data_IF_199549572511
#
_entry.id   IF_199549572511
#
_cell.length_a   1.000
_cell.length_b   1.000
_cell.length_c   1.000
_cell.angle_alpha   90.00
_cell.angle_beta   90.00
_cell.angle_gamma   90.00
#
_symmetry.space_group_name_H-M   'P 1'
#
loop_
_entity.id
_entity.type
_entity.pdbx_description
1 polymer ?
#
# COMPACT_ATOMS: atom_id res chain seq x y z
N UNK A 1 46.71 -12.42 -32.76
CA UNK A 1 46.33 -12.03 -31.17
C UNK A 1 45.97 -13.34 -30.35
N UNK A 2 47.27 -13.80 -29.67
CA UNK A 2 46.41 -14.98 -28.79
C UNK A 2 45.43 -14.80 -28.05
N UNK A 3 44.43 -15.41 -28.26
CA UNK A 3 43.34 -14.91 -26.99
C UNK A 3 43.99 -15.27 -25.39
N UNK A 4 43.97 -14.23 -24.73
CA UNK A 4 43.89 -14.89 -23.07
C UNK A 4 42.88 -15.05 -22.85
N UNK A 5 42.64 -16.95 -22.91
CA UNK A 5 41.70 -17.22 -22.05
C UNK A 5 41.77 -17.28 -20.58
N UNK A 6 40.63 -16.58 -19.98
CA UNK A 6 40.01 -16.29 -18.66
C UNK A 6 39.40 -17.72 -18.19
N UNK A 7 40.01 -18.33 -17.15
CA UNK A 7 39.04 -19.17 -16.53
C UNK A 7 38.79 -18.86 -15.28
N UNK A 8 37.02 -18.83 -14.90
CA UNK A 8 36.77 -18.37 -13.45
C UNK A 8 36.03 -19.33 -13.07
N UNK A 9 36.51 -19.87 -11.77
CA UNK A 9 36.28 -20.91 -11.09
C UNK A 9 35.16 -20.45 -10.07
N UNK A 10 33.59 -20.78 -9.70
CA UNK A 10 32.68 -20.31 -8.79
C UNK A 10 32.54 -18.47 -8.96
N UNK A 11 32.26 -18.18 -10.40
CA UNK A 11 31.79 -16.60 -10.18
C UNK A 11 30.83 -16.24 -9.28
N UNK A 12 30.83 -14.99 -8.89
CA UNK A 12 29.71 -14.67 -8.44
C UNK A 12 29.66 -12.98 -9.42
N UNK A 13 28.01 -13.38 -9.80
CA UNK A 13 27.28 -11.75 -10.50
C UNK A 13 27.15 -10.86 -9.69
N UNK A 14 27.76 -9.95 -9.31
CA UNK A 14 26.79 -8.71 -8.99
C UNK A 14 26.44 -7.56 -9.66
N UNK A 15 25.02 -6.81 -9.45
CA UNK A 15 24.61 -6.06 -10.33
C UNK A 15 24.24 -7.36 -11.84
N UNK A 16 23.93 -7.87 -12.07
CA UNK A 16 23.82 -8.75 -13.28
C UNK A 16 22.11 -8.37 -13.96
N UNK A 17 21.41 -8.14 -12.91
CA UNK A 17 19.98 -9.00 -13.23
C UNK A 17 19.29 -8.12 -14.19
N UNK A 18 19.21 -6.56 -14.31
CA UNK A 18 18.98 -6.10 -15.42
C UNK A 18 19.47 -6.66 -16.63
N UNK A 19 20.86 -6.50 -16.49
CA UNK A 19 21.80 -6.86 -17.94
C UNK A 19 21.31 -7.71 -18.42
N UNK A 20 21.01 -9.23 -17.63
CA UNK A 20 21.15 -10.73 -18.03
C UNK A 20 19.09 -10.59 -18.44
N UNK A 21 18.45 -10.27 -17.86
CA UNK A 21 17.14 -10.34 -18.30
C UNK A 21 16.94 -9.84 -19.83
N UNK A 22 17.98 -8.62 -20.05
CA UNK A 22 17.38 -7.90 -21.19
C UNK A 22 18.33 -8.60 -22.38
N UNK A 23 19.40 -9.24 -22.00
CA UNK A 23 20.34 -10.34 -23.22
C UNK A 23 19.01 -11.64 -22.92
N UNK A 24 18.57 -11.90 -22.00
CA UNK A 24 17.77 -13.51 -22.21
C UNK A 24 16.41 -12.91 -22.96
N UNK A 25 16.17 -11.86 -22.78
CA UNK A 25 14.52 -11.07 -23.55
C UNK A 25 14.78 -11.09 -24.98
N UNK A 26 16.21 -10.31 -25.25
CA UNK A 26 16.39 -10.43 -26.80
C UNK A 26 16.54 -11.23 -27.43
N UNK A 27 17.20 -12.45 -26.97
CA UNK A 27 17.46 -14.04 -27.56
C UNK A 27 16.04 -14.66 -27.47
N UNK A 28 15.79 -14.91 -26.43
CA UNK A 28 13.67 -15.13 -26.89
C UNK A 28 12.74 -14.57 -27.53
N UNK A 29 13.05 -13.24 -28.03
CA UNK A 29 12.40 -13.03 -28.54
C UNK A 29 13.08 -12.73 -30.44
N UNK A 30 13.92 -13.78 -30.25
CA UNK A 30 14.40 -14.18 -31.55
C UNK A 30 15.75 -13.29 -31.99
N UNK A 31 16.11 -12.21 -31.47
CA UNK A 31 17.51 -11.20 -31.81
C UNK A 31 18.20 -12.29 -32.22
N UNK A 32 18.84 -12.11 -33.49
CA UNK A 32 20.74 -12.00 -33.58
C UNK A 32 21.41 -10.57 -33.76
N UNK A 33 22.40 -10.36 -33.30
CA UNK A 33 23.51 -9.31 -33.36
C UNK A 33 24.76 -9.76 -32.79
N UNK A 34 25.71 -9.17 -34.18
CA UNK A 34 26.58 -9.64 -34.03
C UNK A 34 28.33 -8.28 -34.05
N UNK A 35 27.58 -7.18 -33.51
CA UNK A 35 28.17 -6.13 -33.33
C UNK A 35 28.27 -5.46 -32.05
N UNK A 36 27.21 -6.48 -31.39
CA UNK A 36 27.19 -5.39 -29.69
C UNK A 36 28.30 -6.66 -28.29
N UNK A 37 28.33 -5.71 -27.94
CA UNK A 37 29.95 -6.03 -26.99
C UNK A 37 28.73 -5.77 -25.41
N UNK A 38 29.38 -6.78 -24.64
CA UNK A 38 29.47 -6.93 -23.14
C UNK A 38 30.32 -6.36 -22.40
N UNK A 39 30.41 -5.56 -21.79
CA UNK A 39 31.68 -5.07 -20.78
C UNK A 39 31.47 -6.01 -19.17
N UNK A 40 32.30 -6.93 -19.51
CA UNK A 40 32.46 -7.90 -18.03
C UNK A 40 33.55 -7.18 -17.41
N UNK A 41 33.08 -6.70 -16.13
CA UNK A 41 34.17 -6.11 -14.89
C UNK A 41 34.48 -7.48 -14.42
N UNK A 42 35.96 -8.04 -14.11
CA UNK A 42 36.30 -9.02 -13.29
C UNK A 42 36.61 -8.30 -12.08
N UNK A 43 36.46 -8.49 -10.67
CA UNK A 43 37.16 -8.19 -9.72
C UNK A 43 37.04 -9.42 -8.99
N UNK A 44 38.75 -9.23 -8.79
CA UNK A 44 39.18 -10.19 -7.49
C UNK A 44 38.80 -9.94 -6.07
N UNK A 45 38.36 -10.52 -5.64
CA UNK A 45 37.90 -10.06 -4.17
C UNK A 45 39.34 -11.12 -3.35
N UNK A 46 40.10 -9.83 -2.45
CA UNK A 46 40.87 -10.53 -1.54
C UNK A 46 39.86 -11.56 -0.75
N UNK A 47 40.92 -12.60 -0.09
CA UNK A 47 40.82 -13.69 0.46
C UNK A 47 40.01 -13.51 2.04
N UNK A 48 40.19 -12.17 2.72
CA UNK A 48 39.68 -11.59 4.33
C UNK A 48 39.41 -10.28 4.17
N UNK A 49 37.71 -11.24 5.12
CA UNK A 49 36.79 -9.94 4.66
C UNK A 49 36.51 -8.56 5.18
N UNK A 50 36.01 -7.96 4.52
CA UNK A 50 35.34 -6.49 4.26
C UNK A 50 35.33 -5.69 2.72
N UNK A 51 36.30 -6.81 2.34
CA UNK A 51 36.37 -5.91 1.05
C UNK A 51 35.33 -6.50 -0.12
N UNK A 52 34.26 -7.66 0.22
CA UNK A 52 33.40 -8.19 -0.35
C UNK A 52 32.51 -7.21 -0.84
N UNK A 53 32.24 -7.11 0.82
CA UNK A 53 30.68 -5.98 1.04
C UNK A 53 31.00 -4.99 0.92
N UNK A 54 32.20 -4.40 0.30
CA UNK A 54 32.64 -2.95 -0.14
C UNK A 54 32.32 -2.71 -1.69
N UNK A 55 32.59 -3.97 -2.32
CA UNK A 55 32.40 -4.15 -3.88
C UNK A 55 31.22 -4.10 -3.93
N UNK A 56 30.37 -5.21 -3.10
CA UNK A 56 28.45 -5.26 -3.10
C UNK A 56 27.98 -3.95 -2.99
N UNK A 57 28.26 -3.12 -1.94
CA UNK A 57 27.70 -1.55 -1.41
C UNK A 57 28.40 -0.99 -2.72
N UNK A 58 29.66 -0.92 -3.43
CA UNK A 58 30.09 0.45 -3.99
C UNK A 58 29.36 -0.22 -5.80
N UNK A 59 28.96 -1.66 -5.96
CA UNK A 59 28.40 -1.84 -6.85
C UNK A 59 26.85 -1.19 -7.12
N UNK A 60 26.16 -1.73 -5.88
CA UNK A 60 24.90 -1.40 -5.65
C UNK A 60 24.32 0.22 -5.34
N UNK A 61 25.77 1.00 -5.11
CA UNK A 61 25.88 2.70 -4.84
C UNK A 61 25.58 3.05 -6.41
N UNK A 62 26.32 2.19 -7.45
CA UNK A 62 25.49 2.98 -8.65
C UNK A 62 24.11 3.13 -9.30
N UNK A 63 23.57 2.94 -8.35
CA UNK A 63 21.40 3.43 -8.53
C UNK A 63 21.37 3.58 -7.27
N UNK A 64 20.57 4.78 -6.81
CA UNK A 64 20.11 4.75 -5.82
C UNK A 64 18.94 3.86 -6.08
N UNK A 65 19.44 3.13 -4.66
CA UNK A 65 17.96 1.89 -4.26
C UNK A 65 16.52 3.07 -4.11
N UNK A 66 15.60 2.95 -4.89
CA UNK A 66 14.37 3.58 -4.17
C UNK A 66 13.97 3.26 -2.20
N UNK A 67 13.56 3.88 -1.73
CA UNK A 67 13.88 3.78 -0.21
C UNK A 67 12.74 2.42 0.05
N UNK A 68 11.73 2.10 -0.75
CA UNK A 68 10.98 0.84 -1.00
C UNK A 68 11.83 -0.07 -1.05
N UNK A 69 12.86 -0.50 -1.91
CA UNK A 69 13.95 -1.31 -2.14
C UNK A 69 14.74 -1.90 -0.77
N UNK A 70 14.67 -1.05 -0.14
CA UNK A 70 15.95 -1.05 1.31
C UNK A 70 14.37 -1.69 2.61
N UNK A 71 13.58 -1.29 1.86
CA UNK A 71 12.52 -1.66 2.84
C UNK A 71 12.27 -2.68 2.81
N UNK A 72 12.12 -3.32 1.43
CA UNK A 72 11.62 -4.89 0.98
C UNK A 72 12.41 -6.26 1.40
N UNK A 73 13.66 -5.68 2.17
CA UNK A 73 14.50 -6.87 2.93
C UNK A 73 14.22 -6.83 4.23
N UNK A 74 13.22 -6.43 4.89
CA UNK A 74 13.05 -6.12 5.93
C UNK A 74 11.96 -7.32 6.57
N UNK A 75 12.63 -8.23 7.66
CA UNK A 75 11.38 -9.56 8.14
C UNK A 75 9.75 -9.15 8.22
N UNK A 76 9.73 -7.91 8.39
CA UNK A 76 8.15 -7.80 8.70
C UNK A 76 7.23 -7.79 7.46
N UNK A 77 8.06 -7.22 6.02
CA UNK A 77 7.47 -7.22 4.86
C UNK A 77 7.77 -8.85 4.02
N UNK A 78 8.34 -9.84 4.18
CA UNK A 78 8.74 -11.28 4.72
C UNK A 78 7.12 -11.47 4.87
N UNK A 79 7.23 -11.42 6.58
CA UNK A 79 6.04 -12.40 7.20
C UNK A 79 4.45 -11.32 6.83
N UNK A 80 4.20 -10.19 6.22
CA UNK A 80 3.10 -10.16 5.52
C UNK A 80 2.65 -10.59 4.40
N UNK A 81 3.81 -10.92 3.56
CA UNK A 81 4.13 -11.13 2.31
C UNK A 81 3.12 -13.06 2.41
N UNK A 82 3.97 -13.60 3.45
CA UNK A 82 3.37 -14.88 3.67
C UNK A 82 1.90 -15.03 4.46
N UNK A 83 2.06 -14.08 5.21
CA UNK A 83 0.77 -13.83 5.61
C UNK A 83 -0.95 -13.86 4.80
N UNK A 84 -0.26 -13.00 4.12
CA UNK A 84 -1.25 -12.55 3.53
C UNK A 84 -1.66 -13.78 2.12
N UNK A 85 -0.76 -14.03 1.78
CA UNK A 85 -0.56 -15.22 0.52
C UNK A 85 -1.11 -16.84 0.95
N UNK A 86 -0.84 -16.95 2.96
CA UNK A 86 -1.27 -18.28 3.00
C UNK A 86 -3.01 -17.99 3.50
N UNK A 87 -3.55 -16.62 3.87
CA UNK A 87 -5.20 -16.43 4.25
C UNK A 87 -5.70 -16.50 2.77
N UNK A 88 -4.76 -16.39 1.52
CA UNK A 88 -5.63 -15.99 0.13
C UNK A 88 -6.09 -14.63 -0.23
N UNK A 89 -6.63 -14.31 -1.24
CA UNK A 89 -6.48 -12.99 -2.29
C UNK A 89 -5.77 -12.09 -2.39
N UNK A 90 -4.66 -12.32 -1.98
CA UNK A 90 -3.52 -11.16 -1.94
C UNK A 90 -2.41 -11.33 -2.23
N UNK A 91 -1.72 -10.98 -3.44
CA UNK A 91 -0.16 -10.80 -3.38
C UNK A 91 0.79 -9.54 -3.33
N UNK A 92 1.27 -10.16 -2.03
CA UNK A 92 1.67 -8.79 -1.56
C UNK A 92 2.92 -8.54 -2.08
N UNK A 93 3.40 -7.34 -2.77
CA UNK A 93 4.45 -7.53 -3.86
C UNK A 93 5.35 -6.30 -3.09
N UNK A 94 6.38 -7.27 -1.79
CA UNK A 94 7.26 -6.11 -1.22
C UNK A 94 8.50 -6.02 -2.25
N UNK A 95 8.87 -6.70 -3.46
CA UNK A 95 9.69 -6.39 -4.63
C UNK A 95 8.83 -5.47 -6.23
N UNK A 96 9.20 -4.46 -5.92
CA UNK A 96 8.47 -4.00 -7.33
C UNK A 96 8.24 -4.88 -8.38
N UNK A 97 7.12 -5.20 -8.91
CA UNK A 97 6.82 -6.10 -10.02
C UNK A 97 7.41 -7.54 -10.04
N UNK A 98 7.13 -8.00 -8.92
CA UNK A 98 7.23 -9.14 -8.77
C UNK A 98 6.40 -10.22 -9.79
N UNK A 99 5.25 -10.02 -8.59
CA UNK A 99 3.81 -11.13 -8.97
C UNK A 99 3.24 -10.35 -10.36
N UNK A 100 3.48 -8.90 -10.52
CA UNK A 100 2.94 -8.59 -12.42
C UNK A 100 4.15 -9.33 -13.29
N UNK A 101 5.37 -9.08 -12.99
CA UNK A 101 5.60 -9.84 -13.92
C UNK A 101 5.57 -11.40 -14.26
N UNK A 102 5.52 -12.09 -13.18
CA UNK A 102 4.72 -13.71 -13.13
C UNK A 102 3.48 -13.61 -13.70
N UNK A 103 2.74 -12.23 -14.14
CA UNK A 103 1.31 -12.89 -14.94
C UNK A 103 0.23 -13.38 -13.41
N UNK A 104 0.53 -12.82 -12.14
CA UNK A 104 -0.64 -13.10 -11.58
C UNK A 104 -1.66 -11.62 -12.07
N UNK A 105 -3.06 -11.77 -11.69
CA UNK A 105 -3.88 -11.40 -11.67
C UNK A 105 -3.42 -10.02 -10.58
N UNK A 106 -4.13 -8.61 -11.59
CA UNK A 106 -3.24 -7.23 -11.13
C UNK A 106 -4.56 -6.99 -10.09
N UNK A 107 -5.69 -7.50 -10.04
CA UNK A 107 -6.77 -7.36 -8.69
C UNK A 107 -6.18 -7.68 -7.69
N UNK A 108 -5.46 -8.97 -7.68
CA UNK A 108 -5.09 -9.32 -6.26
C UNK A 108 -3.96 -9.00 -6.06
N UNK A 109 -2.99 -8.56 -6.70
CA UNK A 109 -1.08 -7.87 -6.31
C UNK A 109 -1.91 -6.22 -5.76
N UNK A 110 -0.89 -6.94 -4.69
CA UNK A 110 -1.01 -5.52 -3.48
C UNK A 110 0.39 -4.79 -3.56
N UNK A 111 0.74 -3.91 -3.95
CA UNK A 111 2.22 -3.41 -3.54
C UNK A 111 1.98 -2.30 -2.38
N UNK A 112 3.85 -2.48 -1.76
CA UNK A 112 3.82 -1.76 -0.30
C UNK A 112 3.16 -0.77 0.06
N UNK A 113 3.15 0.51 -1.27
CA UNK A 113 2.37 1.53 -0.98
C UNK A 113 0.86 1.56 -0.98
N UNK A 114 0.71 0.89 -1.50
CA UNK A 114 -0.93 0.48 -2.08
C UNK A 114 -1.16 -0.06 0.18
N UNK A 115 -0.65 -1.09 0.07
CA UNK A 115 -1.11 -0.89 1.65
C UNK A 115 -0.48 -0.22 3.27
N UNK A 116 0.58 0.09 2.84
CA UNK A 116 0.92 1.53 3.23
C UNK A 116 -0.54 2.40 3.35
N UNK A 117 -0.86 3.04 2.50
CA UNK A 117 -1.82 3.78 2.26
C UNK A 117 -3.29 3.37 2.89
N UNK A 118 -3.65 2.13 2.46
CA UNK A 118 -4.65 1.69 3.27
C UNK A 118 -4.85 1.23 4.92
N UNK A 119 -3.27 0.88 5.15
CA UNK A 119 -3.19 0.72 6.69
C UNK A 119 -3.25 2.38 7.23
N UNK A 120 -2.80 3.29 6.72
CA UNK A 120 -2.48 4.29 7.25
C UNK A 120 -4.36 5.21 7.64
N UNK A 121 -4.86 4.71 6.34
CA UNK A 121 -6.23 5.38 6.16
C UNK A 121 -7.64 4.74 7.33
N UNK A 122 -7.14 3.44 7.38
CA UNK A 122 -8.63 2.71 8.02
C UNK A 122 -7.79 2.44 9.67
N UNK A 123 -6.30 1.66 9.29
CA UNK A 123 -5.91 1.74 10.99
C UNK A 123 -5.36 2.40 11.57
N UNK A 124 -5.00 3.31 11.51
CA UNK A 124 -3.97 4.55 12.07
C UNK A 124 -5.49 5.83 12.22
N UNK A 125 -6.65 5.74 11.15
CA UNK A 125 -7.48 6.75 10.68
C UNK A 125 -7.42 8.11 10.56
N UNK A 126 -6.12 7.69 9.66
CA UNK A 126 -5.33 9.27 9.09
C UNK A 126 -5.74 9.42 7.21
N UNK A 127 -6.65 9.30 7.08
CA UNK A 127 -7.06 9.07 5.88
C UNK A 127 -6.05 10.54 4.93
N UNK A 128 -6.30 12.34 5.51
CA UNK A 128 -5.71 12.84 4.93
C UNK A 128 -3.99 12.52 4.76
N UNK A 129 -3.10 11.96 5.66
CA UNK A 129 -2.04 11.45 5.62
C UNK A 129 -1.83 10.39 4.35
N UNK A 130 -2.80 9.12 4.48
CA UNK A 130 -2.63 8.38 3.46
C UNK A 130 -2.66 9.39 1.75
N UNK A 131 -3.49 10.30 1.71
CA UNK A 131 -3.58 11.17 0.62
C UNK A 131 -2.55 12.02 0.08
N UNK A 132 -1.89 13.02 0.75
CA UNK A 132 -1.20 14.07 1.08
C UNK A 132 0.30 13.25 1.10
N UNK A 133 0.84 12.12 1.08
CA UNK A 133 1.51 11.77 1.17
C UNK A 133 2.34 10.91 0.02
N UNK A 134 3.67 11.17 -0.45
CA UNK A 134 4.31 10.39 -1.84
C UNK A 134 4.71 9.08 -0.90
N UNK A 135 5.16 8.32 -1.78
CA UNK A 135 5.82 7.09 -1.88
C UNK A 135 6.96 7.47 -0.57
N UNK A 136 8.01 8.16 -0.76
CA UNK A 136 9.00 8.53 -0.32
C UNK A 136 8.72 8.81 1.04
N UNK A 137 7.25 9.68 1.05
CA UNK A 137 7.00 10.52 2.90
C UNK A 137 6.58 9.56 3.78
N UNK A 138 5.68 8.21 3.31
CA UNK A 138 5.25 7.16 3.86
C UNK A 138 6.40 6.06 4.00
N UNK A 139 7.26 5.91 3.14
CA UNK A 139 8.61 5.24 3.58
C UNK A 139 9.57 5.59 4.55
N UNK A 140 9.67 6.76 4.66
CA UNK A 140 10.65 7.38 6.03
C UNK A 140 10.10 6.87 7.09
N UNK A 141 11.02 6.58 7.52
CA UNK A 141 11.43 5.62 9.18
C UNK A 141 10.20 5.91 9.87
N UNK A 142 9.83 7.31 10.22
CA UNK A 142 8.89 8.26 11.44
C UNK A 142 7.17 7.23 11.09
N UNK A 143 7.23 7.28 9.60
CA UNK A 143 5.86 6.61 9.10
C UNK A 143 5.78 4.99 9.21
N UNK A 144 6.57 4.64 8.49
CA UNK A 144 7.01 3.23 8.10
C UNK A 144 6.87 2.36 9.25
N UNK A 145 7.71 2.43 10.35
CA UNK A 145 7.81 2.34 11.43
C UNK A 145 6.27 2.15 12.37
N UNK A 146 5.26 3.11 12.21
CA UNK A 146 3.73 3.06 12.36
C UNK A 146 2.83 1.86 11.74
N UNK A 147 3.15 1.87 10.30
CA UNK A 147 2.23 1.16 9.65
C UNK A 147 3.07 -0.34 9.76
N UNK A 148 4.37 -0.68 9.54
CA UNK A 148 4.94 -1.40 9.33
C UNK A 148 5.90 -2.38 11.03
N UNK A 149 5.61 -2.93 11.68
CA UNK A 149 5.67 -3.32 12.92
C UNK A 149 5.56 -4.61 13.34
N UNK A 150 6.60 -5.50 14.07
CA UNK A 150 6.19 -6.59 14.26
C UNK A 150 5.44 -6.58 15.98
N UNK A 151 5.08 -5.26 16.21
CA UNK A 151 3.77 -4.71 17.37
C UNK A 151 2.47 -5.39 16.54
N UNK A 152 2.67 -5.11 15.71
CA UNK A 152 0.91 -5.06 14.30
C UNK A 152 0.81 -6.61 14.26
N UNK A 153 -0.45 -6.67 14.23
CA UNK A 153 -0.79 -8.15 14.10
C UNK A 153 -1.51 -8.02 12.70
N UNK A 154 -0.41 -9.39 11.78
CA UNK A 154 -0.19 -9.66 10.40
C UNK A 154 -2.04 -9.70 10.05
N UNK A 155 -3.07 -10.01 10.68
CA UNK A 155 -4.53 -10.11 10.29
C UNK A 155 -4.87 -8.35 10.02
N UNK A 156 -4.47 -7.34 10.41
CA UNK A 156 -5.18 -5.94 10.58
C UNK A 156 -4.25 -5.31 9.15
N UNK A 157 -3.36 -6.07 8.65
CA UNK A 157 -3.10 -5.56 7.55
C UNK A 157 -4.47 -6.41 6.66
N UNK A 158 -4.24 -7.57 6.34
CA UNK A 158 -5.68 -7.94 5.63
C UNK A 158 -7.17 -7.25 5.66
N UNK A 159 -7.05 -6.97 7.38
CA UNK A 159 -8.29 -6.34 7.44
C UNK A 159 -8.18 -4.98 6.51
N UNK A 160 -7.09 -4.36 6.85
CA UNK A 160 -7.14 -2.94 5.82
C UNK A 160 -7.87 -3.28 4.43
N UNK A 161 -6.87 -3.94 3.62
CA UNK A 161 -7.29 -4.32 2.90
C UNK A 161 -8.86 -4.98 2.47
N UNK A 162 -9.35 -5.67 3.23
CA UNK A 162 -10.62 -5.80 2.53
C UNK A 162 -11.50 -4.76 2.93
N UNK A 163 -11.81 -4.24 3.47
CA UNK A 163 -12.31 -2.91 4.01
C UNK A 163 -12.40 -2.22 2.45
N UNK A 164 -11.16 -1.75 2.21
CA UNK A 164 -10.80 -0.80 1.12
C UNK A 164 -11.17 -1.36 -0.02
N UNK A 165 -11.49 -3.07 -0.48
CA UNK A 165 -11.95 -3.51 -1.54
C UNK A 165 -13.66 -3.69 -1.11
N UNK A 166 -13.78 -3.90 -0.66
CA UNK A 166 -15.47 -3.58 -0.34
C UNK A 166 -16.03 -2.22 -0.61
N UNK A 167 -15.05 -1.14 0.18
CA UNK A 167 -15.78 -0.12 0.50
C UNK A 167 -15.29 0.66 -1.64
N UNK A 168 -14.20 0.16 -2.01
CA UNK A 168 -13.86 0.47 -3.66
C UNK A 168 -14.83 -0.27 -4.46
N UNK A 169 -15.24 -1.20 -4.24
CA UNK A 169 -16.16 -1.79 -4.80
C UNK A 169 -17.74 -0.64 -5.01
N UNK A 170 -17.95 -0.63 -3.69
CA UNK A 170 -19.68 0.62 -3.66
C UNK A 170 -19.31 1.31 -4.19
N UNK A 171 -18.00 1.89 -4.11
CA UNK A 171 -18.22 3.35 -5.01
C UNK A 171 -17.49 3.35 -6.49
N UNK A 172 -17.39 2.18 -6.83
CA UNK A 172 -17.52 2.67 -8.30
C UNK A 172 -18.99 2.26 -8.57
N UNK A 173 -19.70 1.19 -7.91
CA UNK A 173 -21.17 1.68 -8.19
C UNK A 173 -22.02 2.87 -8.41
N UNK A 174 -21.16 3.13 -6.79
CA UNK A 174 -22.13 4.70 -6.43
C UNK A 174 -21.69 5.79 -7.09
N UNK A 175 -20.15 5.35 -7.90
CA UNK A 175 -20.08 6.55 -9.03
C UNK A 175 -20.56 6.57 -10.59
N UNK A 176 -21.32 5.44 -11.11
CA UNK A 176 -21.41 5.14 -12.30
C UNK A 176 -22.50 6.23 -12.93
N UNK A 177 -22.75 7.13 -12.18
CA UNK A 177 -24.01 8.04 -12.51
C UNK A 177 -23.57 9.45 -12.22
N UNK A 178 -21.80 9.58 -11.66
CA UNK A 178 -21.13 10.52 -11.20
C UNK A 178 -19.62 10.43 -11.70
N UNK A 179 -19.24 11.01 -12.64
CA UNK A 179 -17.68 11.03 -13.37
C UNK A 179 -16.99 11.71 -12.67
N UNK A 180 -17.51 12.91 -11.83
CA UNK A 180 -16.72 13.45 -11.32
C UNK A 180 -15.85 12.71 -9.98
N UNK A 181 -16.95 11.74 -9.61
CA UNK A 181 -16.52 11.08 -8.45
C UNK A 181 -15.47 9.93 -8.69
N UNK A 182 -16.15 8.98 -10.03
CA UNK A 182 -14.77 8.69 -10.62
C UNK A 182 -13.55 8.95 -10.62
N UNK A 183 -13.44 10.29 -11.04
CA UNK A 183 -11.83 10.39 -10.99
C UNK A 183 -11.51 10.95 -10.28
N UNK A 184 -12.34 10.89 -8.89
CA UNK A 184 -11.80 11.44 -7.43
C UNK A 184 -12.12 10.23 -6.26
N UNK A 185 -11.86 9.29 -6.63
CA UNK A 185 -12.08 7.98 -6.03
C UNK A 185 -11.63 7.96 -4.87
N UNK A 186 -10.56 8.00 -4.68
CA UNK A 186 -9.32 7.76 -3.58
C UNK A 186 -9.39 9.07 -2.63
N UNK A 187 -10.03 10.18 -3.16
CA UNK A 187 -10.89 11.24 -1.91
C UNK A 187 -11.88 11.08 -1.12
N UNK A 188 -12.45 10.09 -1.82
CA UNK A 188 -14.04 9.30 -0.73
C UNK A 188 -13.26 8.07 -0.24
N UNK A 189 -12.93 6.91 -0.71
CA UNK A 189 -12.46 5.59 -0.09
C UNK A 189 -11.77 5.64 0.95
N UNK A 190 -10.83 6.78 1.15
CA UNK A 190 -9.77 6.75 2.41
C UNK A 190 -10.16 7.72 3.60
N UNK A 191 -11.27 8.71 3.18
CA UNK A 191 -12.07 9.30 4.34
C UNK A 191 -12.96 8.12 4.77
N UNK A 192 -14.17 7.04 3.78
CA UNK A 192 -14.56 6.09 4.51
C UNK A 192 -14.17 5.17 4.98
N UNK A 193 -12.84 4.60 4.40
CA UNK A 193 -12.25 3.51 5.38
C UNK A 193 -12.36 4.07 6.89
N UNK A 194 -11.52 4.78 7.32
CA UNK A 194 -11.20 6.03 8.38
C UNK A 194 -12.44 5.64 9.22
N UNK A 195 -13.60 6.51 8.62
CA UNK A 195 -14.89 6.56 8.96
C UNK A 195 -15.68 4.83 9.39
N UNK A 196 -15.40 4.01 8.73
CA UNK A 196 -15.94 2.41 9.01
C UNK A 196 -15.39 2.08 10.55
N UNK A 197 -14.20 2.34 10.50
CA UNK A 197 -13.61 1.80 11.76
C UNK A 197 -14.46 2.29 12.88
N UNK A 198 -14.91 3.54 13.05
CA UNK A 198 -15.58 4.06 13.99
C UNK A 198 -17.28 3.60 13.76
N UNK A 199 -17.81 3.39 13.31
CA UNK A 199 -18.66 3.01 12.91
C UNK A 199 -18.88 1.42 13.27
N UNK A 200 -17.96 0.55 12.86
CA UNK A 200 -17.89 -1.07 12.96
C UNK A 200 -17.53 -1.11 14.26
N UNK A 201 -16.94 -0.48 14.85
CA UNK A 201 -16.44 -0.61 16.15
C UNK A 201 -17.32 -0.34 17.47
N UNK A 202 -18.21 0.92 17.03
CA UNK A 202 -18.93 2.15 17.30
C UNK A 202 -18.04 2.59 18.97
N UNK A 203 -16.89 2.71 18.43
CA UNK A 203 -16.25 3.61 19.95
C UNK A 203 -15.39 4.63 19.24
N UNK A 204 -15.25 5.71 19.80
CA UNK A 204 -15.13 6.95 19.67
C UNK A 204 -13.05 6.69 19.18
N UNK A 205 -12.43 5.80 20.15
CA UNK A 205 -10.77 5.75 19.93
C UNK A 205 -10.65 4.52 19.44
N UNK A 206 -11.15 3.84 18.52
CA UNK A 206 -10.86 2.02 18.64
C UNK A 206 -9.34 2.05 19.10
N UNK A 207 -9.18 0.88 19.86
CA UNK A 207 -7.69 0.48 19.59
C UNK A 207 -7.38 -0.56 18.56
N UNK A 208 -5.80 -0.89 17.91
CA UNK A 208 -5.93 -2.15 16.77
C UNK A 208 -6.40 -3.63 17.00
N UNK A 209 -6.49 -3.96 18.84
CA UNK A 209 -7.46 -5.17 19.16
C UNK A 209 -8.84 -5.12 18.72
N UNK A 210 -9.54 -3.67 18.90
CA UNK A 210 -11.06 -3.39 18.76
C UNK A 210 -11.06 -3.73 17.13
N UNK A 211 -10.38 -3.13 16.47
CA UNK A 211 -10.33 -3.72 14.99
C UNK A 211 -10.29 -5.10 14.69
N UNK A 212 -9.45 -5.83 14.74
CA UNK A 212 -9.61 -6.81 14.79
C UNK A 212 -10.42 -7.74 15.18
N UNK A 213 -11.75 -7.46 15.98
CA UNK A 213 -12.93 -7.68 16.23
C UNK A 213 -14.03 -7.51 15.51
N UNK A 214 -13.71 -6.83 14.36
CA UNK A 214 -14.26 -6.27 13.43
C UNK A 214 -15.15 -7.42 12.38
N UNK A 215 -16.33 -7.46 12.73
CA UNK A 215 -17.06 -8.32 11.52
C UNK A 215 -17.22 -7.63 10.51
N UNK A 216 -16.86 -7.94 9.51
CA UNK A 216 -16.53 -7.34 7.69
C UNK A 216 -17.92 -7.54 7.11
N UNK A 217 -19.51 -8.23 7.50
CA UNK A 217 -20.56 -8.50 7.10
C UNK A 217 -20.95 -7.33 7.61
N UNK A 218 -20.94 -6.55 8.92
CA UNK A 218 -21.53 -5.91 9.18
C UNK A 218 -21.27 -4.60 8.09
N UNK A 219 -19.94 -4.10 7.42
CA UNK A 219 -20.02 -3.27 6.57
C UNK A 219 -20.95 -3.79 4.86
N UNK A 220 -21.65 -3.41 5.53
CA UNK A 220 -22.78 -4.27 3.94
C UNK A 220 -23.29 -2.79 3.89
N UNK A 221 -24.08 -2.58 2.17
CA UNK A 221 -24.13 -1.77 1.46
C UNK A 221 -25.41 -0.57 2.39
N UNK A 222 -25.99 -0.85 3.17
CA UNK A 222 -27.13 0.06 3.84
C UNK A 222 -26.14 1.00 5.09
N UNK A 223 -24.70 0.42 5.51
CA UNK A 223 -24.10 1.07 6.03
C UNK A 223 -23.15 2.15 5.03
N UNK A 224 -22.24 1.19 4.10
CA UNK A 224 -21.97 2.01 3.10
C UNK A 224 -22.39 3.63 2.50
N UNK A 225 -24.08 3.13 2.29
CA UNK A 225 -25.08 4.55 1.94
C UNK A 225 -24.93 5.62 2.65
N UNK A 226 -25.05 5.02 4.08
CA UNK A 226 -24.98 5.79 4.76
C UNK A 226 -23.94 7.22 4.63
N UNK A 227 -22.63 6.44 5.37
CA UNK A 227 -21.22 6.98 5.49
C UNK A 227 -20.99 7.67 4.16
N UNK A 228 -21.12 7.06 3.16
CA UNK A 228 -20.81 7.66 1.75
C UNK A 228 -21.74 9.14 1.43
N UNK A 229 -22.66 8.85 2.37
CA UNK A 229 -24.23 10.02 2.50
C UNK A 229 -23.86 11.28 3.35
N UNK A 230 -23.01 10.77 4.77
CA UNK A 230 -22.75 11.91 5.29
C UNK A 230 -21.41 12.77 4.96
N UNK A 231 -20.11 11.68 3.76
CA UNK A 231 -19.33 12.08 3.97
C UNK A 231 -19.78 13.42 2.35
N UNK A 232 -20.76 12.88 1.63
CA UNK A 232 -21.03 13.97 1.02
C UNK A 232 -21.58 15.32 1.35
N UNK A 233 -22.30 15.30 2.34
CA UNK A 233 -22.53 16.25 3.05
C UNK A 233 -21.27 17.10 3.34
N UNK A 234 -20.51 16.69 4.46
CA UNK A 234 -19.09 17.08 4.53
C UNK A 234 -18.52 17.88 3.38
N UNK A 235 -18.42 17.20 2.15
CA UNK A 235 -17.68 17.86 0.76
C UNK A 235 -18.33 18.95 0.83
N UNK A 236 -19.75 18.49 0.35
CA UNK A 236 -20.96 19.92 0.17
C UNK A 236 -20.80 20.97 1.27
N UNK A 237 -20.59 20.71 2.10
CA UNK A 237 -20.90 22.42 3.40
C UNK A 237 -19.22 22.29 3.47
N UNK A 238 -18.28 21.69 2.96
CA UNK A 238 -16.56 22.32 3.20
C UNK A 238 -16.66 23.44 1.57
N UNK A 239 -17.11 22.69 0.52
CA UNK A 239 -17.26 23.61 -0.75
C UNK A 239 -17.82 24.81 -0.56
N UNK A 240 -18.44 24.87 0.21
CA UNK A 240 -19.84 26.28 0.28
C UNK A 240 -18.47 26.91 1.05
N UNK A 241 -17.97 26.74 1.79
CA UNK A 241 -17.36 27.40 2.74
C UNK A 241 -16.00 27.58 2.07
N UNK A 242 -15.11 27.14 1.52
CA UNK A 242 -14.03 27.47 0.68
C UNK A 242 -14.07 26.84 -0.80
N UNK A 243 -14.66 28.83 -1.65
CA UNK A 243 -14.71 28.53 -2.83
C UNK A 243 -13.81 28.03 -4.08
N UNK A 244 -12.34 28.11 -3.16
CA UNK A 244 -11.12 27.58 -3.73
C UNK A 244 -10.72 26.29 -3.89
N UNK A 245 -10.92 25.77 -3.09
CA UNK A 245 -10.70 24.40 -2.72
C UNK A 245 -11.33 23.12 -3.30
N UNK A 246 -11.27 22.39 -4.57
CA UNK A 246 -11.95 21.40 -4.69
C UNK A 246 -11.63 19.92 -3.83
N UNK A 247 -12.37 18.85 -4.34
CA UNK A 247 -12.47 17.79 -3.71
C UNK A 247 -11.09 17.17 -2.60
N UNK A 248 -10.11 17.35 -4.05
CA UNK A 248 -9.06 16.59 -3.31
C UNK A 248 -8.42 17.86 -2.30
N UNK A 249 -8.06 18.52 -2.18
CA UNK A 249 -7.43 19.81 -1.89
C UNK A 249 -8.26 19.68 -0.13
N UNK A 250 -9.58 19.30 -0.33
CA UNK A 250 -10.43 19.34 0.88
C UNK A 250 -9.92 18.10 2.05
N UNK A 251 -10.21 16.90 0.72
CA UNK A 251 -10.00 15.68 1.38
C UNK A 251 -8.16 15.33 2.03
N UNK A 252 -7.06 15.73 1.87
CA UNK A 252 -5.67 15.85 2.42
C UNK A 252 -5.85 17.38 3.33
N UNK A 253 -7.36 17.36 4.03
CA UNK A 253 -6.66 18.45 5.34
C UNK A 253 -7.11 17.58 6.23
N UNK A 254 -5.94 17.50 8.06
CA UNK A 254 -6.44 17.04 8.76
C UNK A 254 -8.04 17.63 9.53
N UNK A 255 -8.49 18.88 9.37
CA UNK A 255 -9.77 19.66 9.82
C UNK A 255 -10.75 18.93 9.25
N UNK A 256 -10.45 18.55 7.86
CA UNK A 256 -11.99 18.00 6.90
C UNK A 256 -11.67 16.31 7.67
N UNK A 257 -11.13 15.87 8.02
CA UNK A 257 -10.97 14.23 8.50
C UNK A 257 -11.73 14.19 9.98
N UNK A 258 -11.21 15.71 10.56
CA UNK A 258 -11.85 15.83 12.12
C UNK A 258 -12.94 15.36 12.03
N UNK A 259 -13.89 16.53 10.93
CA UNK A 259 -15.23 16.84 10.88
C UNK A 259 -15.76 15.52 10.59
N UNK A 260 -15.66 15.00 9.75
CA UNK A 260 -15.98 13.49 8.88
C UNK A 260 -16.37 12.87 10.19
N UNK A 261 -14.69 12.58 11.28
CA UNK A 261 -15.28 11.60 12.17
C UNK A 261 -16.07 12.32 13.43
N UNK A 262 -15.87 13.46 13.68
CA UNK A 262 -17.08 13.58 14.81
C UNK A 262 -18.64 13.79 14.32
N UNK A 263 -18.76 13.89 12.85
CA UNK A 263 -20.22 13.50 12.32
C UNK A 263 -20.74 12.10 12.52
N UNK A 264 -20.01 11.23 12.15
CA UNK A 264 -20.06 9.90 12.10
C UNK A 264 -20.10 9.25 13.67
N UNK A 265 -19.70 9.71 14.87
CA UNK A 265 -19.26 9.41 15.99
C UNK A 265 -20.74 10.42 16.91
N UNK A 266 -21.06 11.19 16.22
CA UNK A 266 -22.59 11.46 16.74
C UNK A 266 -23.39 10.94 16.24
N UNK A 267 -23.40 10.82 14.96
CA UNK A 267 -24.41 9.81 14.41
C UNK A 267 -24.95 8.55 15.35
N UNK A 268 -23.61 7.71 15.20
CA UNK A 268 -24.01 6.43 15.91
C UNK A 268 -24.36 6.59 17.82
N UNK A 269 -24.25 7.41 18.23
CA UNK A 269 -25.32 7.83 19.44
C UNK A 269 -26.59 7.90 19.45
N UNK A 270 -27.15 7.20 18.02
CA UNK A 270 -28.79 7.23 17.95
C UNK A 270 -29.82 6.13 18.11
N UNK A 271 -28.80 5.00 18.44
CA UNK A 271 -29.51 3.71 18.22
C UNK A 271 -29.39 3.10 19.78
N UNK A 272 -29.86 3.88 21.26
CA UNK A 272 -30.20 3.39 22.25
C UNK A 272 -32.20 2.88 22.37
N UNK A 273 -32.45 2.29 21.75
CA UNK A 273 -33.76 1.98 22.25
C UNK A 273 -33.32 0.49 23.73
N UNK A 274 -33.25 1.54 24.42
CA UNK A 274 -33.76 0.57 25.55
C UNK A 274 -35.22 0.07 25.25
N UNK A 275 -35.17 -0.84 25.01
CA UNK A 275 -36.57 -1.80 25.02
C UNK A 275 -36.50 -2.43 26.52
N UNK A 276 -37.02 -1.06 27.44
CA UNK A 276 -37.82 -1.41 28.57
C UNK A 276 -38.98 -2.31 28.30
N UNK A 277 -38.95 -3.57 28.51
CA UNK A 277 -40.09 -4.15 28.83
C UNK A 277 -39.92 -4.59 29.88
N UNK A 278 -40.54 -3.84 30.92
CA UNK A 278 -41.30 -4.05 32.15
C UNK A 278 -42.29 -4.75 31.30
N UNK A 279 -42.79 -6.49 31.44
CA UNK A 279 -43.58 -6.84 31.69
C UNK A 279 -43.45 -8.48 32.06
#
# INVERSE_FOLDING_TARGET
MAGKKIVIKDPQIVNGLQTSHEVYSFFQAGGHHRNRSLLVKIVVAPENGTARDRIIRATNSQTQLPAGALRATEPIQKDIEEGLTHGGGYYYERRASYYRNLGFPLDQVVSMLRLAREFTAFALREPHVALRHSEALLLEDKHYHQIFSAKVDLDLYRLSLDVHTRIRQHLNAYAEDRPLLGETIENWLYPLAAVSAYALTRLRQPTPRDLLNIDLDHLNTELMDRLTGVLDQCFKTALRNNKAGGVDRIARRPEFTNRIRQTVVSQSRFHIEHTSKDV
#
